data_IF_592602811327
#
_entry.id   IF_592602811327
#
_cell.length_a   1.000
_cell.length_b   1.000
_cell.length_c   1.000
_cell.angle_alpha   90.00
_cell.angle_beta   90.00
_cell.angle_gamma   90.00
#
_symmetry.space_group_name_H-M   'P 1'
#
loop_
_entity.id
_entity.type
_entity.pdbx_description
1 polymer ?
#
# COMPACT_ATOMS: atom_id res chain seq x y z
N UNK A 1 -1.96 19.61 12.93
CA UNK A 1 -1.52 19.02 11.69
C UNK A 1 -2.00 18.72 10.49
N UNK A 2 -2.17 20.34 9.81
CA UNK A 2 -2.61 20.76 8.41
C UNK A 2 -2.02 20.59 7.20
N UNK A 3 -0.69 21.08 8.10
CA UNK A 3 0.98 21.05 6.55
C UNK A 3 1.14 19.93 5.90
N UNK A 4 1.21 18.81 6.85
CA UNK A 4 2.09 17.30 6.74
C UNK A 4 1.01 16.63 6.22
N UNK A 5 -0.79 16.81 6.30
CA UNK A 5 -1.48 16.46 5.09
C UNK A 5 -1.49 16.80 3.75
N UNK A 6 -1.18 18.00 3.96
CA UNK A 6 -1.02 19.18 2.90
C UNK A 6 0.61 18.48 1.92
N UNK A 7 1.30 18.76 2.56
CA UNK A 7 2.87 18.23 1.76
C UNK A 7 2.86 16.99 1.45
N UNK A 8 2.19 15.83 2.28
CA UNK A 8 1.46 14.56 1.63
C UNK A 8 1.12 14.16 0.48
N UNK A 9 -0.27 15.31 0.66
CA UNK A 9 -0.98 15.84 -0.95
C UNK A 9 -0.26 16.09 -2.07
N UNK A 10 0.49 17.23 -1.73
CA UNK A 10 1.29 17.51 -2.46
C UNK A 10 2.76 16.33 -3.40
N UNK A 11 3.25 16.00 -2.24
CA UNK A 11 4.23 14.70 -2.46
C UNK A 11 3.75 13.88 -3.47
N UNK A 12 2.27 13.08 -3.05
CA UNK A 12 1.86 12.03 -3.59
C UNK A 12 1.28 13.12 -5.45
N UNK A 13 0.71 14.18 -5.41
CA UNK A 13 0.56 14.52 -6.62
C UNK A 13 1.95 14.66 -7.65
N UNK A 14 2.94 14.96 -7.05
CA UNK A 14 3.99 15.28 -8.24
C UNK A 14 4.46 13.88 -8.08
N UNK A 15 4.29 12.83 -7.27
CA UNK A 15 5.29 11.51 -7.89
C UNK A 15 3.71 10.78 -9.13
N UNK A 16 2.52 11.00 -8.99
CA UNK A 16 1.72 10.86 -9.69
C UNK A 16 2.05 11.18 -10.80
N UNK A 17 1.98 12.50 -11.06
CA UNK A 17 2.20 13.16 -12.33
C UNK A 17 3.86 12.55 -12.74
N UNK A 18 4.99 12.76 -12.05
CA UNK A 18 6.20 12.20 -12.29
C UNK A 18 6.32 10.32 -12.89
N UNK A 19 5.54 10.07 -11.96
CA UNK A 19 5.00 8.56 -12.47
C UNK A 19 4.57 8.01 -14.05
N UNK A 20 3.19 9.01 -14.03
CA UNK A 20 2.90 9.18 -15.95
C UNK A 20 3.63 9.41 -16.75
N UNK A 21 4.24 10.28 -16.34
CA UNK A 21 5.63 10.85 -17.26
C UNK A 21 6.51 10.12 -17.53
N UNK A 22 7.20 9.40 -16.65
CA UNK A 22 8.06 8.64 -16.80
C UNK A 22 7.82 6.98 -17.04
N UNK A 23 6.31 6.55 -17.06
CA UNK A 23 6.34 5.40 -18.10
C UNK A 23 5.94 5.67 -19.55
N UNK A 24 5.38 7.00 -19.68
CA UNK A 24 5.53 7.63 -20.84
C UNK A 24 6.73 7.57 -21.46
N UNK A 25 7.64 8.38 -21.19
CA UNK A 25 8.91 8.41 -21.61
C UNK A 25 10.09 7.32 -21.49
N UNK A 26 9.83 6.33 -20.46
CA UNK A 26 10.57 4.99 -20.12
C UNK A 26 9.46 3.71 -20.46
N UNK A 27 9.23 3.08 -21.98
CA UNK A 27 7.94 2.35 -21.57
C UNK A 27 8.49 0.96 -21.43
N UNK A 28 8.12 0.53 -20.48
CA UNK A 28 8.35 -1.29 -20.90
C UNK A 28 7.11 -1.84 -21.75
N UNK A 29 7.69 -2.74 -22.10
CA UNK A 29 6.25 -3.82 -23.04
C UNK A 29 5.41 -3.67 -21.91
N UNK A 30 3.80 -3.83 -22.77
CA UNK A 30 2.77 -3.29 -22.28
C UNK A 30 2.38 -4.93 -21.54
N UNK A 31 3.30 -5.74 -22.35
CA UNK A 31 2.90 -7.64 -21.55
C UNK A 31 3.61 -7.65 -20.10
N UNK A 32 4.42 -7.44 -20.32
CA UNK A 32 5.56 -7.15 -18.86
C UNK A 32 4.62 -6.47 -17.73
N UNK A 33 4.46 -4.83 -18.00
CA UNK A 33 3.93 -4.09 -17.23
C UNK A 33 2.44 -4.33 -16.83
N UNK A 34 2.03 -5.04 -17.70
CA UNK A 34 0.18 -6.14 -17.04
C UNK A 34 0.62 -6.93 -16.08
N UNK A 35 1.76 -7.76 -16.47
CA UNK A 35 1.88 -8.90 -15.63
C UNK A 35 2.76 -8.30 -14.18
N UNK A 36 3.62 -7.26 -14.41
CA UNK A 36 3.81 -6.79 -12.90
C UNK A 36 3.17 -6.31 -11.96
N UNK A 37 2.05 -5.57 -12.72
CA UNK A 37 0.95 -4.74 -12.24
C UNK A 37 -0.23 -6.00 -11.42
N UNK A 38 -0.14 -7.00 -11.64
CA UNK A 38 -1.00 -8.10 -11.70
C UNK A 38 -0.63 -8.99 -10.70
N UNK A 39 1.16 -9.08 -10.68
CA UNK A 39 2.04 -9.53 -9.19
C UNK A 39 1.99 -8.53 -8.14
N UNK A 40 2.46 -7.60 -8.16
CA UNK A 40 2.33 -6.42 -7.18
C UNK A 40 0.80 -6.56 -6.59
N UNK A 41 0.05 -6.61 -7.59
CA UNK A 41 -1.49 -6.36 -6.96
C UNK A 41 -1.78 -7.40 -5.71
N UNK A 42 -1.57 -8.56 -6.21
CA UNK A 42 -1.95 -9.58 -5.56
C UNK A 42 -0.80 -9.62 -4.30
N UNK A 43 0.60 -9.82 -4.96
CA UNK A 43 1.32 -9.50 -3.10
C UNK A 43 0.75 -8.55 -2.27
N UNK A 44 0.41 -7.25 -2.91
CA UNK A 44 -0.16 -6.34 -2.17
C UNK A 44 -1.11 -6.53 -0.87
N UNK A 45 -2.45 -7.07 -1.93
CA UNK A 45 -3.76 -8.03 -1.10
C UNK A 45 -3.48 -8.60 -0.51
N UNK A 46 -2.76 -9.35 -0.60
CA UNK A 46 -2.14 -10.84 0.31
C UNK A 46 -1.04 -10.27 1.73
N UNK A 47 -0.22 -9.29 1.61
CA UNK A 47 0.35 -8.63 2.80
C UNK A 47 -0.60 -7.61 3.91
N UNK A 48 -1.76 -7.36 2.74
CA UNK A 48 -2.54 -6.85 3.71
C UNK A 48 -3.47 -7.31 4.13
N UNK A 49 -4.10 -8.44 3.79
CA UNK A 49 -5.21 -9.50 4.43
C UNK A 49 -4.34 -9.94 5.25
N UNK A 50 -3.09 -10.17 5.41
CA UNK A 50 -2.28 -11.00 6.43
C UNK A 50 -1.74 -10.20 7.43
N UNK A 51 -1.48 -8.95 7.08
CA UNK A 51 -1.37 -7.63 7.93
C UNK A 51 -2.81 -7.26 8.80
N UNK A 52 -4.16 -7.56 8.03
CA UNK A 52 -5.32 -7.28 8.94
C UNK A 52 -5.71 -8.03 9.88
N UNK A 53 -5.39 -9.75 9.60
CA UNK A 53 -6.01 -10.88 9.99
C UNK A 53 -4.85 -11.01 11.40
N UNK A 54 -3.77 -10.50 10.99
CA UNK A 54 -2.89 -10.25 12.42
C UNK A 54 -2.98 -9.35 13.61
N UNK A 55 -3.43 -8.28 13.09
CA UNK A 55 -3.93 -7.45 13.58
C UNK A 55 -5.24 -7.85 14.51
N UNK A 56 -5.95 -8.42 13.79
CA UNK A 56 -7.73 -8.73 14.64
C UNK A 56 -6.96 -9.72 15.49
N UNK A 57 -6.11 -10.79 14.79
CA UNK A 57 -5.92 -11.86 15.90
C UNK A 57 -4.95 -11.50 17.37
N UNK A 58 -4.50 -10.35 17.35
CA UNK A 58 -3.27 -9.59 18.62
C UNK A 58 -4.77 -8.57 19.12
N UNK A 59 -5.38 -8.24 18.83
CA UNK A 59 -6.26 -7.57 19.37
C UNK A 59 -7.01 -8.50 20.15
N UNK A 60 -7.76 -9.71 19.89
CA UNK A 60 -8.36 -10.05 20.24
C UNK A 60 -7.66 -11.38 21.59
N UNK A 61 -6.30 -11.37 21.09
CA UNK A 61 -5.05 -12.18 22.01
C UNK A 61 -5.04 -11.26 23.20
N UNK A 62 -5.06 -9.66 23.05
CA UNK A 62 -4.70 -8.58 23.99
C UNK A 62 -6.14 -8.32 24.81
N UNK A 63 -7.36 -8.51 24.12
CA UNK A 63 -8.16 -8.38 25.10
C UNK A 63 -8.24 -9.52 26.23
N UNK A 64 -7.94 -10.82 25.82
CA UNK A 64 -8.03 -11.87 26.74
C UNK A 64 -6.83 -12.29 27.61
N UNK A 65 -5.94 -11.25 27.45
CA UNK A 65 -4.66 -11.24 28.48
C UNK A 65 -5.20 -10.28 29.68
N UNK A 66 -5.98 -9.13 29.39
CA UNK A 66 -6.49 -8.39 30.20
C UNK A 66 -7.68 -8.52 30.98
N UNK A 67 -8.24 -9.76 30.26
CA UNK A 67 -9.55 -10.66 31.24
C UNK A 67 -8.77 -11.33 31.91
N UNK A 68 -7.77 -12.32 31.85
CA UNK A 68 -6.69 -13.19 32.66
C UNK A 68 -6.09 -12.67 34.15
N UNK A 69 -6.30 -11.15 33.97
CA UNK A 69 -5.27 -10.59 35.44
C UNK A 69 -6.48 -9.60 35.84
#
# INVERSE_FOLDING_TARGET
MKNTSKMLIALGAGLAIGGVLGVLFAPDKGSETRKKISDQGKKLADKVKNKFHKEKEFEKMNGRVEELI
#
